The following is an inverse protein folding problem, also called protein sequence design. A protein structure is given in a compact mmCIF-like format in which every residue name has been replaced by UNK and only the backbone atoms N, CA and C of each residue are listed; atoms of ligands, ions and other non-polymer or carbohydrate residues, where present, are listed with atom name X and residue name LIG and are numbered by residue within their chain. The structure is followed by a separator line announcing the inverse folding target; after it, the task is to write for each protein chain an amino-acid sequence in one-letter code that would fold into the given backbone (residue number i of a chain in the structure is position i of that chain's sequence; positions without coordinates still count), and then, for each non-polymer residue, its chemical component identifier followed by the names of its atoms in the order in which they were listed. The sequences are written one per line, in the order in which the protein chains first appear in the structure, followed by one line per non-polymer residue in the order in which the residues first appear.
data_IF_233605402490
#
_entry.id   IF_233605402490
#
_cell.length_a   1.000
_cell.length_b   1.000
_cell.length_c   1.000
_cell.angle_alpha   90.00
_cell.angle_beta   90.00
_cell.angle_gamma   90.00
#
_symmetry.space_group_name_H-M   'P 1'
#
loop_
_entity.id
_entity.type
_entity.pdbx_description
1 polymer ?
#
# COMPACT_ATOMS: atom_id res chain seq x y z
N UNK A 1 1.63 4.79 -40.04
CA UNK A 1 0.31 4.54 -39.04
C UNK A 1 0.72 3.55 -38.48
N UNK A 2 0.35 3.20 -37.01
CA UNK A 2 0.53 2.01 -36.15
C UNK A 2 -0.47 0.67 -36.32
N UNK A 3 -0.63 0.18 -36.85
CA UNK A 3 -1.01 -1.03 -36.95
C UNK A 3 -1.99 -1.36 -35.05
N UNK A 4 -3.42 -0.89 -35.47
CA UNK A 4 -4.27 -0.90 -34.15
C UNK A 4 -4.48 -2.54 -33.90
N UNK A 5 -4.07 -2.65 -33.00
CA UNK A 5 -3.86 -3.87 -32.05
C UNK A 5 -5.45 -4.63 -31.98
N UNK A 6 -6.01 -5.14 -32.72
CA UNK A 6 -7.49 -4.77 -32.18
C UNK A 6 -7.53 -6.34 -31.33
N UNK A 7 -7.96 -6.44 -29.88
CA UNK A 7 -8.15 -7.54 -29.06
C UNK A 7 -9.42 -8.01 -28.91
N UNK A 8 -9.65 -9.05 -29.19
CA UNK A 8 -10.99 -10.32 -29.51
C UNK A 8 -11.63 -10.81 -27.64
N UNK A 9 -12.39 -10.77 -27.30
CA UNK A 9 -12.95 -11.56 -26.33
C UNK A 9 -12.11 -12.92 -26.47
N UNK A 10 -12.31 -14.31 -25.63
CA UNK A 10 -12.33 -15.61 -25.76
C UNK A 10 -13.45 -15.82 -26.35
N UNK A 11 -15.08 -15.45 -26.08
CA UNK A 11 -16.45 -16.25 -26.37
C UNK A 11 -16.03 -16.15 -28.07
N UNK A 12 -15.35 -14.85 -28.91
CA UNK A 12 -15.36 -14.78 -29.99
C UNK A 12 -14.24 -15.07 -30.74
N UNK A 13 -13.27 -15.68 -30.43
CA UNK A 13 -11.94 -16.79 -30.79
C UNK A 13 -12.97 -17.85 -30.51
N UNK A 14 -13.70 -18.52 -29.59
CA UNK A 14 -14.57 -19.70 -29.85
C UNK A 14 -15.67 -19.81 -30.42
N UNK A 15 -16.30 -18.74 -30.56
CA UNK A 15 -17.37 -18.90 -31.92
C UNK A 15 -16.72 -18.78 -33.38
N UNK A 16 -15.23 -18.22 -33.92
CA UNK A 16 -14.99 -18.25 -34.69
C UNK A 16 -14.10 -19.93 -35.00
N UNK A 17 -13.56 -20.40 -33.86
CA UNK A 17 -12.80 -22.09 -33.59
C UNK A 17 -14.14 -22.85 -34.11
N UNK A 18 -15.21 -22.52 -33.58
CA UNK A 18 -16.57 -23.18 -33.77
C UNK A 18 -16.75 -23.17 -35.11
N UNK A 19 -16.70 -22.29 -35.78
CA UNK A 19 -17.13 -22.07 -37.51
C UNK A 19 -16.04 -22.52 -38.48
N UNK A 20 -14.51 -22.71 -38.22
CA UNK A 20 -13.83 -23.29 -38.64
C UNK A 20 -13.67 -25.03 -38.86
N UNK A 21 -14.29 -25.38 -37.83
CA UNK A 21 -14.49 -26.89 -37.46
C UNK A 21 -15.83 -27.21 -38.52
N UNK A 22 -16.65 -26.23 -39.03
CA UNK A 22 -18.10 -26.51 -39.61
C UNK A 22 -17.06 -26.76 -41.37
N UNK A 23 -16.90 -25.62 -41.53
CA UNK A 23 -17.01 -24.87 -43.01
C UNK A 23 -15.40 -24.70 -43.55
N UNK A 24 -14.40 -25.11 -42.35
CA UNK A 24 -12.75 -24.82 -42.74
C UNK A 24 -12.14 -23.23 -42.65
N UNK A 25 -11.05 -23.37 -42.77
CA UNK A 25 -10.63 -22.18 -42.40
C UNK A 25 -10.84 -20.98 -43.47
N UNK A 26 -10.61 -21.24 -44.71
CA UNK A 26 -10.49 -20.32 -45.70
C UNK A 26 -12.26 -19.54 -45.83
N UNK A 27 -12.78 -21.11 -45.73
CA UNK A 27 -14.66 -20.62 -46.03
C UNK A 27 -15.09 -19.52 -44.08
N UNK A 28 -14.58 -20.11 -42.98
CA UNK A 28 -14.55 -19.00 -42.11
C UNK A 28 -14.01 -17.96 -41.82
N UNK A 29 -12.73 -17.38 -42.32
CA UNK A 29 -12.40 -16.20 -42.83
C UNK A 29 -13.25 -15.17 -43.61
N UNK A 30 -13.75 -15.56 -44.60
CA UNK A 30 -14.89 -14.95 -45.23
C UNK A 30 -15.93 -14.56 -44.83
N UNK A 31 -16.54 -15.40 -43.34
CA UNK A 31 -17.77 -15.18 -43.03
C UNK A 31 -17.31 -14.67 -41.92
N UNK A 32 -16.43 -14.44 -41.38
CA UNK A 32 -16.01 -13.68 -40.12
C UNK A 32 -15.49 -12.17 -40.54
N UNK A 33 -15.10 -11.96 -41.57
CA UNK A 33 -14.48 -10.98 -41.76
C UNK A 33 -12.83 -10.62 -41.20
N UNK A 34 -12.39 -11.43 -40.40
CA UNK A 34 -11.39 -11.45 -39.71
C UNK A 34 -10.09 -11.59 -40.22
N UNK A 35 -9.13 -11.06 -40.48
CA UNK A 35 -7.65 -11.23 -41.10
C UNK A 35 -7.17 -12.71 -40.85
N UNK A 36 -6.85 -13.73 -41.94
CA UNK A 36 -6.83 -14.94 -41.94
C UNK A 36 -5.79 -15.43 -41.38
N UNK A 37 -4.67 -14.59 -40.79
CA UNK A 37 -4.02 -14.70 -39.79
C UNK A 37 -3.85 -14.51 -38.18
N UNK A 38 -5.23 -14.12 -38.15
CA UNK A 38 -5.96 -13.62 -37.02
C UNK A 38 -6.46 -15.27 -36.42
N UNK A 39 -7.57 -15.60 -37.22
CA UNK A 39 -8.38 -16.79 -37.24
C UNK A 39 -7.17 -18.38 -37.58
N UNK A 40 -6.16 -17.92 -38.27
CA UNK A 40 -5.65 -19.10 -37.88
C UNK A 40 -4.78 -19.50 -36.82
N UNK A 41 -4.11 -17.61 -35.93
CA UNK A 41 -3.74 -17.48 -35.07
C UNK A 41 -4.51 -18.73 -33.36
N UNK A 42 -6.27 -17.69 -33.86
CA UNK A 42 -6.97 -18.92 -32.19
C UNK A 42 -6.78 -20.28 -32.93
N UNK A 43 -6.99 -21.00 -34.53
CA UNK A 43 -7.10 -21.86 -34.52
C UNK A 43 -6.28 -23.16 -33.84
N UNK A 44 -4.54 -22.54 -33.88
CA UNK A 44 -3.43 -23.02 -33.66
C UNK A 44 -3.58 -22.81 -31.95
N UNK A 45 -4.12 -22.23 -31.52
CA UNK A 45 -4.62 -22.11 -29.75
C UNK A 45 -5.57 -22.56 -29.44
N UNK A 46 -6.39 -23.39 -30.34
CA UNK A 46 -7.98 -23.93 -29.78
C UNK A 46 -8.14 -24.85 -28.29
N UNK A 47 -6.71 -25.64 -28.21
CA UNK A 47 -7.18 -26.71 -26.95
C UNK A 47 -7.20 -25.50 -25.82
N UNK A 48 -6.05 -24.71 -25.82
CA UNK A 48 -5.52 -23.46 -24.89
C UNK A 48 -6.91 -22.87 -24.64
N UNK A 49 -7.88 -21.84 -25.41
CA UNK A 49 -8.89 -21.62 -25.31
C UNK A 49 -10.27 -22.04 -25.34
N UNK A 50 -10.23 -23.79 -25.77
CA UNK A 50 -11.11 -24.42 -24.96
C UNK A 50 -11.08 -24.79 -23.18
N UNK A 51 -9.81 -25.16 -22.96
CA UNK A 51 -9.72 -25.01 -21.91
C UNK A 51 -9.71 -23.78 -20.41
N UNK A 52 -9.55 -22.72 -21.23
CA UNK A 52 -9.95 -21.66 -20.26
C UNK A 52 -11.29 -21.19 -19.72
N UNK A 53 -11.02 -22.08 -18.21
CA UNK A 53 -12.13 -21.45 -17.50
C UNK A 53 -12.91 -20.40 -16.85
N UNK A 54 -12.15 -19.26 -17.11
CA UNK A 54 -12.22 -17.72 -16.79
C UNK A 54 -13.14 -16.77 -17.61
N UNK A 55 -13.72 -15.63 -17.35
CA UNK A 55 -14.30 -15.13 -17.91
C UNK A 55 -14.26 -14.62 -19.07
N UNK A 56 -15.22 -15.04 -20.25
CA UNK A 56 -15.46 -15.64 -21.70
C UNK A 56 -15.13 -14.22 -22.20
N UNK A 57 -15.69 -12.87 -22.02
CA UNK A 57 -15.32 -11.44 -21.95
C UNK A 57 -13.93 -11.19 -21.78
N UNK A 58 -13.33 -11.60 -21.17
CA UNK A 58 -11.60 -11.45 -21.31
C UNK A 58 -10.92 -11.21 -22.49
N UNK A 59 -10.17 -10.58 -22.97
CA UNK A 59 -9.77 -10.87 -24.48
C UNK A 59 -7.75 -11.42 -24.18
N UNK A 60 -7.63 -11.85 -23.32
CA UNK A 60 -6.67 -12.67 -22.73
C UNK A 60 -6.89 -14.18 -21.89
N UNK A 61 -6.57 -15.31 -22.33
CA UNK A 61 -6.66 -16.20 -21.27
C UNK A 61 -6.18 -16.25 -19.74
N UNK A 62 -5.58 -15.00 -18.89
CA UNK A 62 -4.77 -14.79 -18.34
C UNK A 62 -3.22 -15.68 -17.98
N UNK A 63 -2.32 -15.36 -17.16
CA UNK A 63 -1.08 -16.44 -17.60
C UNK A 63 -0.25 -15.47 -18.15
N UNK A 64 -0.27 -14.77 -19.14
CA UNK A 64 1.04 -14.55 -19.76
C UNK A 64 1.48 -13.49 -19.01
N UNK A 65 2.32 -13.65 -18.12
CA UNK A 65 3.41 -13.37 -17.14
C UNK A 65 4.46 -14.33 -16.88
N UNK A 66 5.65 -14.21 -17.33
CA UNK A 66 6.46 -14.82 -16.38
C UNK A 66 6.08 -14.73 -15.17
N UNK A 67 6.25 -15.78 -13.92
CA UNK A 67 6.21 -15.66 -12.66
C UNK A 67 7.79 -15.30 -12.48
N UNK A 68 8.55 -13.80 -12.57
CA UNK A 68 9.87 -14.06 -12.19
C UNK A 68 9.39 -13.74 -11.01
N UNK A 69 10.01 -15.06 -9.68
CA UNK A 69 9.64 -15.32 -8.58
C UNK A 69 11.10 -15.45 -8.24
N UNK A 70 12.02 -15.06 -7.41
CA UNK A 70 13.05 -15.98 -6.76
C UNK A 70 12.79 -17.33 -6.19
N UNK A 71 13.84 -17.82 -6.48
CA UNK A 71 14.15 -19.69 -6.41
C UNK A 71 13.77 -19.52 -4.73
N UNK A 72 14.37 -18.74 -3.93
CA UNK A 72 13.91 -18.48 -2.54
C UNK A 72 13.39 -17.78 -2.04
N UNK A 73 11.54 -17.36 -2.57
CA UNK A 73 10.60 -17.02 -2.88
C UNK A 73 10.13 -17.03 -0.81
N UNK A 74 10.10 -18.31 -0.69
CA UNK A 74 9.76 -18.78 0.94
C UNK A 74 10.92 -17.59 1.96
N UNK A 75 12.13 -17.78 1.83
CA UNK A 75 12.88 -17.41 2.48
C UNK A 75 12.99 -15.84 2.83
N UNK A 76 12.80 -14.90 2.00
CA UNK A 76 12.91 -13.61 1.66
C UNK A 76 11.40 -13.22 1.89
N UNK A 77 10.37 -14.23 2.11
CA UNK A 77 9.60 -13.46 2.57
C UNK A 77 8.98 -13.51 4.00
N UNK A 78 9.47 -14.84 5.08
CA UNK A 78 10.16 -15.01 6.55
C UNK A 78 10.75 -13.97 6.89
N UNK A 79 12.15 -13.61 6.08
CA UNK A 79 12.72 -12.56 6.55
C UNK A 79 12.26 -11.31 6.18
N UNK A 80 11.39 -10.73 5.24
CA UNK A 80 10.22 -9.30 5.35
C UNK A 80 9.52 -9.48 6.53
N UNK A 81 9.05 -10.42 6.91
CA UNK A 81 7.72 -10.83 7.93
C UNK A 81 8.72 -10.43 9.49
N UNK A 82 9.81 -11.64 9.47
CA UNK A 82 10.13 -11.27 11.10
C UNK A 82 11.05 -10.11 11.52
N UNK A 83 11.92 -9.60 10.16
CA UNK A 83 11.71 -7.63 10.57
C UNK A 83 10.49 -6.69 10.71
N UNK A 84 9.64 -7.30 10.38
CA UNK A 84 8.12 -6.19 10.41
C UNK A 84 7.89 -6.66 12.13
N UNK A 85 7.70 -8.30 12.27
CA UNK A 85 7.27 -8.48 13.83
C UNK A 85 8.25 -7.62 14.62
N UNK A 86 9.62 -7.21 14.50
CA UNK A 86 10.65 -6.75 15.40
C UNK A 86 10.38 -5.22 15.02
N UNK A 87 9.41 -4.74 14.59
CA UNK A 87 9.21 -3.17 14.17
C UNK A 87 10.20 -2.47 13.43
N UNK A 88 11.28 -3.27 12.91
CA UNK A 88 12.63 -2.51 12.75
C UNK A 88 12.02 -1.44 11.22
N UNK A 89 13.65 -1.26 10.74
CA UNK A 89 12.77 -0.73 9.16
C UNK A 89 13.35 -1.98 8.42
N UNK A 90 12.55 -2.07 7.24
CA UNK A 90 12.47 -3.05 5.59
C UNK A 90 12.43 -1.96 4.86
N UNK A 91 13.60 -2.07 4.04
CA UNK A 91 13.81 -1.25 3.25
C UNK A 91 14.20 -2.25 1.56
N UNK A 92 14.40 -1.55 0.40
CA UNK A 92 14.03 -2.26 -0.82
C UNK A 92 15.83 -2.68 -0.39
N UNK A 93 16.61 -1.90 0.25
CA UNK A 93 18.10 -1.89 -0.01
C UNK A 93 18.58 -3.33 0.81
N UNK A 94 17.68 -3.02 2.58
CA UNK A 94 17.88 -4.32 3.14
C UNK A 94 17.58 -5.57 2.81
N UNK A 95 16.49 -5.86 1.99
CA UNK A 95 16.36 -6.95 1.37
C UNK A 95 17.57 -7.38 -0.07
N UNK A 96 18.03 -6.56 -0.63
CA UNK A 96 18.84 -6.60 -1.27
C UNK A 96 20.33 -7.50 -0.72
N UNK A 97 20.42 -6.45 0.27
CA UNK A 97 21.85 -6.94 1.21
C UNK A 97 21.23 -8.94 1.60
N UNK A 98 20.23 -8.71 2.32
CA UNK A 98 19.49 -10.26 2.41
C UNK A 98 19.95 -11.36 1.47
N UNK A 99 19.74 -10.58 0.21
CA UNK A 99 20.45 -11.71 -0.75
C UNK A 99 21.54 -11.60 -1.21
N UNK A 100 21.95 -10.88 -1.21
CA UNK A 100 23.92 -10.59 -1.26
C UNK A 100 24.73 -11.15 -0.19
N UNK A 101 23.87 -11.60 0.60
CA UNK A 101 24.40 -12.60 2.01
C UNK A 101 24.24 -13.89 2.10
N UNK A 102 22.89 -14.22 1.60
CA UNK A 102 22.44 -15.55 1.59
C UNK A 102 22.33 -16.30 0.31
N UNK A 103 22.51 -15.70 -0.78
CA UNK A 103 22.27 -16.21 -2.27
C UNK A 103 23.15 -15.50 -3.22
N UNK A 104 23.98 -14.81 -2.85
CA UNK A 104 25.21 -14.56 -3.48
C UNK A 104 25.31 -15.40 -5.21
N UNK A 105 25.62 -16.73 -5.33
CA UNK A 105 25.67 -17.29 -6.18
C UNK A 105 24.61 -16.68 -7.26
N UNK A 106 23.13 -16.63 -7.08
CA UNK A 106 22.30 -16.24 -7.84
C UNK A 106 22.55 -14.62 -7.87
N UNK A 107 22.67 -14.16 -6.51
CA UNK A 107 22.45 -12.54 -7.31
C UNK A 107 24.03 -12.05 -8.21
N UNK A 108 24.95 -12.60 -8.36
CA UNK A 108 25.71 -12.47 -9.60
C UNK A 108 25.40 -13.18 -10.43
N UNK A 109 25.26 -14.26 -10.79
CA UNK A 109 24.22 -15.00 -11.71
C UNK A 109 23.14 -13.60 -12.43
N UNK A 110 22.23 -13.28 -11.52
CA UNK A 110 21.26 -12.18 -11.94
C UNK A 110 22.10 -11.00 -12.33
N UNK A 111 23.17 -10.17 -11.90
CA UNK A 111 23.42 -9.39 -12.47
C UNK A 111 24.66 -9.69 -13.57
N UNK A 112 25.13 -10.66 -13.79
CA UNK A 112 26.06 -11.13 -14.81
C UNK A 112 25.09 -11.10 -16.46
N UNK A 113 23.18 -10.87 -16.25
CA UNK A 113 22.89 -10.64 -16.97
C UNK A 113 22.28 -9.25 -17.84
N UNK A 114 23.37 -8.63 -16.69
CA UNK A 114 22.22 -6.91 -16.73
C UNK A 114 23.48 -5.97 -17.40
N UNK A 115 22.85 -5.02 -18.16
CA UNK A 115 24.13 -3.80 -18.87
C UNK A 115 25.18 -3.59 -18.00
N UNK A 116 24.37 -2.94 -16.63
CA UNK A 116 25.23 -2.61 -16.05
C UNK A 116 25.04 -2.49 -14.29
N UNK A 117 25.66 -2.24 -13.68
CA UNK A 117 25.19 -2.16 -12.00
C UNK A 117 24.28 -1.75 -11.65
N UNK A 118 23.89 -0.29 -12.25
CA UNK A 118 22.69 0.34 -12.02
C UNK A 118 21.23 -0.45 -12.67
N UNK A 119 21.42 -0.63 -13.90
CA UNK A 119 20.63 -1.56 -14.25
C UNK A 119 20.01 -2.27 -13.85
N UNK A 120 21.03 -3.67 -12.98
CA UNK A 120 20.95 -4.48 -12.32
C UNK A 120 20.24 -4.31 -10.87
N UNK A 121 20.55 -2.92 -10.17
CA UNK A 121 19.84 -2.83 -8.72
C UNK A 121 18.49 -2.24 -9.30
N UNK A 122 18.44 -1.26 -10.08
CA UNK A 122 16.73 -0.86 -10.77
C UNK A 122 15.88 -1.85 -11.15
N UNK A 123 16.25 -3.25 -11.53
CA UNK A 123 15.57 -4.39 -11.85
C UNK A 123 15.66 -5.33 -10.79
N UNK A 124 16.42 -5.25 -9.99
CA UNK A 124 15.87 -5.97 -8.64
C UNK A 124 15.43 -5.58 -7.86
N UNK A 125 15.22 -3.85 -7.56
CA UNK A 125 14.13 -3.32 -6.79
C UNK A 125 12.88 -3.25 -7.12
N UNK A 126 12.63 -3.61 -8.64
CA UNK A 126 11.31 -3.73 -9.71
C UNK A 126 10.89 -4.95 -8.89
N UNK A 127 12.09 -6.19 -8.61
CA UNK A 127 11.61 -7.66 -8.78
C UNK A 127 11.16 -7.31 -7.40
N UNK A 128 11.47 -7.13 -6.25
CA UNK A 128 11.10 -6.70 -4.82
C UNK A 128 10.00 -6.50 -5.08
N UNK A 129 10.00 -5.32 -5.42
CA UNK A 129 8.78 -4.76 -4.98
C UNK A 129 7.49 -5.61 -5.68
N UNK A 130 7.70 -5.73 -6.62
CA UNK A 130 6.34 -6.70 -6.98
C UNK A 130 6.01 -8.04 -6.37
N UNK A 131 7.25 -8.45 -5.88
CA UNK A 131 7.44 -9.72 -4.86
C UNK A 131 6.49 -9.44 -3.09
N UNK A 132 7.51 -7.84 -2.84
CA UNK A 132 6.41 -7.92 -1.63
C UNK A 132 5.24 -7.30 -2.17
N UNK A 133 4.50 -6.70 -3.06
CA UNK A 133 3.49 -6.48 -3.55
C UNK A 133 2.54 -7.78 -3.50
N UNK A 134 2.92 -9.06 -3.90
CA UNK A 134 2.27 -10.34 -4.19
C UNK A 134 1.99 -10.52 -2.76
N UNK A 135 2.72 -10.49 -1.89
CA UNK A 135 2.71 -11.16 -0.61
C UNK A 135 2.19 -10.01 0.34
N UNK A 136 1.54 -8.81 0.38
CA UNK A 136 0.87 -8.22 1.34
C UNK A 136 1.92 -6.94 1.81
N UNK A 137 3.41 -7.06 1.34
CA UNK A 137 3.85 -5.98 1.91
C UNK A 137 3.85 -4.96 1.16
N UNK A 138 3.51 -3.91 1.70
CA UNK A 138 3.44 -2.36 0.73
C UNK A 138 4.82 -1.04 1.51
N UNK A 139 4.90 -0.36 0.73
CA UNK A 139 5.40 0.83 1.33
C UNK A 139 4.32 2.33 2.21
N UNK A 140 4.71 2.41 3.21
CA UNK A 140 4.13 2.65 4.04
C UNK A 140 4.93 3.97 4.88
N UNK A 141 4.41 5.10 5.03
CA UNK A 141 5.12 6.27 6.13
C UNK A 141 5.31 5.56 7.32
N UNK A 142 6.78 5.75 7.79
CA UNK A 142 7.16 5.46 8.91
C UNK A 142 6.22 6.17 9.84
N UNK A 143 5.83 5.64 11.28
CA UNK A 143 5.47 5.53 12.16
C UNK A 143 6.10 5.92 13.51
N UNK A 144 6.55 6.95 14.22
CA UNK A 144 6.93 6.59 15.03
C UNK A 144 6.14 6.08 16.63
N UNK A 145 6.59 5.08 17.34
CA UNK A 145 6.08 4.59 18.00
C UNK A 145 7.17 4.42 19.41
N UNK A 146 6.78 5.08 20.26
CA UNK A 146 7.15 5.33 21.74
C UNK A 146 8.25 3.64 22.67
N UNK A 147 6.57 2.86 22.21
CA UNK A 147 7.39 1.39 22.49
C UNK A 147 6.89 0.20 21.61
N UNK A 148 7.99 -0.76 21.73
CA UNK A 148 7.38 -1.45 20.70
C UNK A 148 5.99 -2.08 20.96
N UNK A 149 5.33 -2.55 19.96
CA UNK A 149 3.81 -2.73 20.12
C UNK A 149 3.25 -4.42 21.26
N UNK A 150 4.26 -5.28 21.25
CA UNK A 150 4.52 -6.56 22.02
C UNK A 150 4.63 -5.86 23.62
N UNK A 151 5.58 -4.94 23.84
CA UNK A 151 5.76 -4.62 25.53
C UNK A 151 4.27 -3.27 25.93
N UNK A 152 4.06 -2.61 24.86
CA UNK A 152 2.74 -1.57 24.97
C UNK A 152 1.65 -2.57 25.47
N UNK A 153 1.27 -3.52 24.57
CA UNK A 153 0.31 -4.35 25.04
C UNK A 153 0.28 -5.26 26.71
N UNK A 154 1.61 -5.49 26.26
CA UNK A 154 2.03 -6.31 27.93
C UNK A 154 1.88 -5.09 28.90
N UNK A 155 2.65 -3.83 29.00
CA UNK A 155 2.03 -3.20 29.73
C UNK A 155 0.43 -2.53 30.36
N UNK A 156 -0.35 -2.35 28.99
CA UNK A 156 -1.78 -2.17 28.88
C UNK A 156 -2.30 -3.08 30.06
N UNK A 157 -1.83 -4.52 29.41
CA UNK A 157 -2.68 -5.51 30.36
C UNK A 157 -2.38 -5.38 31.64
N UNK A 158 -0.60 -5.30 31.98
CA UNK A 158 -0.81 -5.30 33.72
C UNK A 158 -1.16 -4.19 34.46
N UNK A 159 -0.93 -2.48 33.48
CA UNK A 159 -2.22 -1.46 34.09
C UNK A 159 -3.45 -1.90 34.39
N UNK A 160 -4.12 -2.43 33.51
CA UNK A 160 -5.75 -2.93 33.03
C UNK A 160 -5.70 -4.18 35.16
N UNK A 161 -5.26 -4.81 34.67
CA UNK A 161 -5.56 -5.84 36.10
C UNK A 161 -5.39 -5.21 36.80
N UNK A 162 -3.96 -4.60 37.41
CA UNK A 162 -4.02 -3.78 39.04
C UNK A 162 -4.92 -2.41 38.92
N UNK A 163 -5.41 -1.69 37.89
CA UNK A 163 -6.67 -1.20 38.01
C UNK A 163 -7.94 -1.74 38.60
N UNK A 164 -8.30 -2.74 37.92
CA UNK A 164 -9.25 -3.19 38.57
C UNK A 164 -9.24 -4.39 39.56
N UNK A 165 -8.07 -4.70 40.18
CA UNK A 165 -7.56 -5.68 41.06
C UNK A 165 -8.12 -4.23 42.43
N UNK A 166 -7.41 -3.19 42.18
CA UNK A 166 -7.54 -1.98 43.19
C UNK A 166 -8.84 -1.22 43.50
N UNK A 167 -9.68 -0.90 42.29
CA UNK A 167 -10.47 0.12 41.95
C UNK A 167 -11.77 -0.68 41.64
N UNK A 168 -11.91 -2.12 41.17
CA UNK A 168 -12.88 -2.57 41.22
C UNK A 168 -14.28 -3.06 41.54
N UNK A 169 -14.59 -2.23 42.95
CA UNK A 169 -15.28 -2.07 43.60
C UNK A 169 -16.13 -0.80 43.68
N UNK A 170 -15.90 0.11 42.78
CA UNK A 170 -15.80 1.43 42.23
C UNK A 170 -17.10 1.02 41.00
N UNK A 171 -18.38 1.84 40.91
CA UNK A 171 -19.05 1.93 40.19
C UNK A 171 -19.00 2.57 39.02
N UNK A 172 -19.44 1.96 37.98
CA UNK A 172 -19.02 3.37 36.62
C UNK A 172 -19.32 4.55 36.91
N UNK A 173 -20.24 5.04 37.39
CA UNK A 173 -20.09 6.34 38.06
C UNK A 173 -19.51 7.03 38.87
N UNK A 174 -17.77 6.50 39.25
CA UNK A 174 -17.15 7.10 40.08
C UNK A 174 -15.49 6.67 39.42
N UNK A 175 -15.62 6.09 38.47
CA UNK A 175 -14.78 6.40 37.14
C UNK A 175 -14.49 7.48 36.34
N UNK A 176 -13.35 8.09 36.71
CA UNK A 176 -13.41 9.08 35.56
C UNK A 176 -11.87 9.17 35.12
N UNK A 177 -12.01 8.97 33.26
CA UNK A 177 -11.44 9.70 32.63
C UNK A 177 -11.08 10.70 32.58
N UNK A 178 -9.72 11.77 32.58
CA UNK A 178 -9.69 12.83 32.24
C UNK A 178 -8.59 13.25 31.43
N UNK A 179 -8.80 13.87 30.29
CA UNK A 179 -7.36 13.95 29.32
C UNK A 179 -7.37 14.96 28.81
N UNK A 180 -6.01 15.88 28.50
CA UNK A 180 -6.12 17.19 28.28
C UNK A 180 -5.91 16.98 26.93
N UNK A 181 -6.30 17.79 25.54
CA UNK A 181 -6.44 18.10 24.23
C UNK A 181 -5.69 19.73 23.87
N UNK A 182 -5.02 19.50 22.80
CA UNK A 182 -4.49 20.78 22.71
C UNK A 182 -5.56 21.87 21.36
N UNK A 183 -6.05 22.57 21.46
CA UNK A 183 -7.20 23.04 20.54
C UNK A 183 -5.99 24.15 19.67
N UNK A 184 -5.51 24.02 18.49
CA UNK A 184 -4.52 24.76 17.98
C UNK A 184 -5.38 25.56 16.49
N UNK A 185 -5.65 26.96 17.31
CA UNK A 185 -6.44 27.57 16.00
C UNK A 185 -5.55 28.82 14.96
N UNK A 186 -5.37 29.41 14.08
CA UNK A 186 -4.99 29.90 13.13
C UNK A 186 -4.14 29.08 12.29
N UNK A 187 -4.08 27.44 12.62
CA UNK A 187 -3.06 27.23 11.87
C UNK A 187 -3.00 27.49 10.03
N UNK A 188 -1.81 27.98 9.51
CA UNK A 188 -1.51 28.04 8.16
C UNK A 188 -1.46 26.71 7.35
N UNK A 189 -1.74 26.52 6.18
CA UNK A 189 -1.65 25.27 5.55
C UNK A 189 -0.54 24.74 5.40
N UNK A 190 0.05 23.40 6.13
CA UNK A 190 1.34 23.19 5.58
C UNK A 190 1.78 22.89 4.70
N UNK A 191 1.08 22.98 3.53
CA UNK A 191 1.28 22.69 2.35
C UNK A 191 0.33 23.96 1.55
N UNK A 192 1.48 24.62 0.37
CA UNK A 192 0.85 25.43 -0.53
C UNK A 192 1.31 25.27 -1.92
N UNK A 193 0.52 25.59 -3.17
CA UNK A 193 0.92 25.26 -3.83
C UNK A 193 1.87 26.47 -4.84
N UNK A 194 3.53 26.22 -5.52
CA UNK A 194 4.22 26.66 -5.65
C UNK A 194 4.25 26.22 -7.17
N UNK A 195 4.71 28.21 -7.76
CA UNK A 195 4.64 27.66 -9.65
C UNK A 195 6.13 26.83 -9.79
N UNK A 196 6.26 25.85 -10.70
CA UNK A 196 7.22 25.18 -11.00
C UNK A 196 8.69 25.97 -11.80
N UNK A 197 9.23 25.42 -10.93
CA UNK A 197 10.58 26.18 -12.04
C UNK A 197 11.16 27.80 -11.72
N UNK A 198 10.16 28.63 -11.04
CA UNK A 198 10.26 29.87 -10.66
C UNK A 198 10.50 29.56 -9.11
N UNK A 199 11.92 30.28 -8.66
CA UNK A 199 12.55 30.62 -7.27
C UNK A 199 11.48 31.57 -6.49
N UNK A 200 11.30 30.89 -5.07
CA UNK A 200 10.49 31.57 -4.44
C UNK A 200 8.78 31.97 -5.16
N UNK A 201 8.50 30.98 -5.86
CA UNK A 201 7.09 31.19 -5.60
C UNK A 201 5.93 30.44 -5.01
N UNK A 202 6.12 30.07 -3.39
CA UNK A 202 5.83 29.66 -2.55
C UNK A 202 6.15 30.98 -1.35
N UNK A 203 6.27 32.01 -1.58
CA UNK A 203 6.63 33.18 -0.26
C UNK A 203 5.64 33.54 -0.05
N UNK A 204 4.87 34.15 1.12
CA UNK A 204 4.15 34.53 1.82
C UNK A 204 4.59 35.48 2.92
N UNK A 205 3.75 36.16 2.85
CA UNK A 205 4.25 37.42 3.64
C UNK A 205 3.31 37.15 5.38
N UNK A 206 3.71 37.74 5.99
CA UNK A 206 3.31 37.25 7.55
C UNK A 206 3.19 36.11 8.26
N UNK A 207 3.46 35.52 7.54
CA UNK A 207 3.34 33.81 7.90
C UNK A 207 3.61 33.89 9.33
N UNK A 208 2.69 33.56 10.18
CA UNK A 208 3.19 33.27 11.60
C UNK A 208 3.05 31.88 11.48
N UNK A 209 4.19 31.18 12.17
CA UNK A 209 4.35 29.59 12.14
C UNK A 209 4.20 29.36 12.97
N UNK A 210 3.99 30.47 14.16
CA UNK A 210 2.98 30.03 15.85
C UNK A 210 1.75 29.77 15.90
N UNK A 211 0.78 29.09 15.74
CA UNK A 211 -0.40 28.74 15.83
C UNK A 211 -0.85 29.14 17.46
N UNK A 212 -2.20 29.81 17.41
CA UNK A 212 -2.91 30.33 19.06
C UNK A 212 -3.18 28.57 19.55
N UNK A 213 -3.05 28.80 20.55
CA UNK A 213 -3.12 27.48 21.30
C UNK A 213 -3.93 27.59 22.76
N UNK A 214 -5.22 26.88 22.61
CA UNK A 214 -5.70 26.78 23.57
C UNK A 214 -5.97 25.47 24.63
N UNK A 215 -5.67 24.62 25.64
CA UNK A 215 -5.53 23.85 26.30
C UNK A 215 -7.46 23.08 26.48
N UNK A 216 -7.86 22.46 26.29
CA UNK A 216 -9.30 21.49 26.59
C UNK A 216 -9.17 20.46 27.41
N UNK A 217 -9.82 20.81 28.74
CA UNK A 217 -10.06 19.31 29.73
C UNK A 217 -11.19 18.63 29.07
N UNK A 218 -11.03 17.10 28.76
CA UNK A 218 -12.17 16.84 28.35
C UNK A 218 -12.19 15.66 29.53
N UNK A 219 -13.55 15.58 30.50
CA UNK A 219 -13.79 14.46 31.37
C UNK A 219 -14.98 13.35 30.84
N UNK A 220 -14.83 12.30 30.60
CA UNK A 220 -15.74 11.34 30.68
C UNK A 220 -15.87 10.40 31.88
N UNK A 221 -17.04 9.89 32.11
CA UNK A 221 -17.22 8.58 32.93
C UNK A 221 -17.77 7.72 32.59
N UNK A 222 -16.87 6.63 33.37
CA UNK A 222 -16.87 5.27 32.73
C UNK A 222 -18.83 4.62 32.45
N UNK A 223 -19.59 5.02 32.99
CA UNK A 223 -21.05 4.89 32.01
C UNK A 223 -21.39 5.48 31.59
N UNK A 224 -20.36 6.23 30.39
CA UNK A 224 -20.26 6.95 29.35
C UNK A 224 -21.16 8.50 29.15
N UNK A 225 -21.31 9.04 30.54
CA UNK A 225 -21.51 10.36 30.72
C UNK A 225 -20.49 11.14 30.60
N UNK A 226 -20.66 12.48 29.61
CA UNK A 226 -19.70 13.48 29.31
C UNK A 226 -19.89 14.60 30.22
N UNK A 227 -19.12 15.15 31.25
CA UNK A 227 -18.93 16.02 31.84
C UNK A 227 -18.54 17.48 30.69
N UNK A 228 -18.89 18.42 31.33
CA UNK A 228 -18.68 19.97 30.93
C UNK A 228 -17.27 20.14 30.36
N UNK A 229 -17.10 20.50 28.95
CA UNK A 229 -15.50 21.27 28.64
C UNK A 229 -14.92 21.92 29.69
N UNK A 230 -13.96 21.88 30.04
CA UNK A 230 -13.36 23.14 30.76
C UNK A 230 -12.15 23.49 29.83
N UNK A 231 -12.32 25.20 29.32
CA UNK A 231 -10.95 25.45 28.68
C UNK A 231 -9.67 25.87 29.65
N UNK A 232 -8.66 26.43 29.63
CA UNK A 232 -7.58 26.62 29.91
C UNK A 232 -7.19 27.67 29.13
N UNK A 233 -7.43 28.95 29.33
CA UNK A 233 -6.89 30.46 28.75
C UNK A 233 -5.26 30.44 29.21
N UNK A 234 -4.39 31.14 28.50
CA UNK A 234 -3.18 31.81 29.46
C UNK A 234 -3.73 33.19 29.06
N UNK A 235 -4.05 33.30 29.74
CA UNK A 235 -4.82 34.93 30.22
C UNK A 235 -2.74 36.02 30.48
N UNK A 236 -2.86 36.92 29.89
CA UNK A 236 -1.75 37.96 30.28
C UNK A 236 -2.25 38.75 31.82
N UNK A 237 -1.04 38.87 32.60
CA UNK A 237 -1.57 40.06 33.32
C UNK A 237 -1.63 41.14 32.89
N UNK A 238 -2.81 41.49 33.01
CA UNK A 238 -3.38 42.90 32.75
C UNK A 238 -3.99 43.34 31.47
N UNK A 239 -3.98 42.01 30.38
CA UNK A 239 -4.97 41.80 29.48
C UNK A 239 -6.61 41.67 29.59
N UNK A 240 -7.37 42.29 28.91
CA UNK A 240 -8.48 42.37 29.16
C UNK A 240 -8.72 41.61 27.72
N UNK A 241 -9.57 40.01 27.88
CA UNK A 241 -9.65 39.37 26.99
C UNK A 241 -11.28 39.41 26.68
N UNK A 242 -11.63 40.12 25.40
CA UNK A 242 -12.83 39.98 25.07
C UNK A 242 -13.38 38.66 24.43
N UNK A 243 -14.47 38.05 24.71
CA UNK A 243 -14.38 36.95 24.07
C UNK A 243 -15.84 37.29 23.22
#
# INVERSE_FOLDING_TARGET
MGRKQRGYPVKVKLAAIGLVEIVGLPTAVEHLGYPHSTVHRWWQARAKLRAFKGNKLSKTTKGQGRKESFPFTPALITFMKDIRRDEDWLTTSIMIAFIQEHYEEWYQGYAATKKSEQSCRRSLERLLQRTAARYGVSTQKPQETKLPSGDLERIKTDFALRFWEKYGDYGASEIYNVDETAIQFDMPPSKIWGIKGRKGSAKVQDLNKHCGRMTAVLTIRADGKKLPILFILRGKVGGFDRL
#
